data_IF_893687322926
#
_entry.id   IF_893687322926
#
_cell.length_a   1.000
_cell.length_b   1.000
_cell.length_c   1.000
_cell.angle_alpha   90.00
_cell.angle_beta   90.00
_cell.angle_gamma   90.00
#
_symmetry.space_group_name_H-M   'P 1'
#
loop_
_entity.id
_entity.type
_entity.pdbx_description
1 polymer ?
#
# COMPACT_ATOMS: atom_id res chain seq x y z
N UNK A 1 16.71 -1.23 -19.39
CA UNK A 1 15.52 -1.22 -18.98
C UNK A 1 14.15 -0.52 -19.92
N UNK A 2 13.06 -0.77 -20.77
CA UNK A 2 11.95 -0.28 -20.58
C UNK A 2 11.15 0.26 -19.76
N UNK A 3 10.84 1.18 -18.87
CA UNK A 3 10.49 1.49 -18.16
C UNK A 3 11.20 1.52 -16.56
N UNK A 4 10.15 1.02 -15.43
CA UNK A 4 11.12 1.36 -14.07
C UNK A 4 10.56 0.27 -13.67
N UNK A 5 11.52 -0.14 -12.20
CA UNK A 5 11.05 -1.33 -11.55
C UNK A 5 9.84 -1.36 -10.62
N UNK A 6 9.25 -2.55 -10.39
CA UNK A 6 7.96 -2.80 -9.98
C UNK A 6 8.45 -2.97 -8.57
N UNK A 7 7.96 -2.40 -7.58
CA UNK A 7 7.62 -2.75 -5.94
C UNK A 7 6.93 -3.25 -5.43
N UNK A 8 6.97 -3.88 -4.59
CA UNK A 8 6.36 -4.85 -3.99
C UNK A 8 5.21 -3.83 -2.82
N UNK A 9 4.50 -4.57 -2.48
CA UNK A 9 3.38 -4.21 -1.44
C UNK A 9 4.22 -4.20 -0.14
N UNK A 10 4.01 -2.96 0.84
CA UNK A 10 4.61 -2.45 1.54
C UNK A 10 3.78 -3.05 2.69
N UNK A 11 5.24 -3.70 3.33
CA UNK A 11 5.24 -4.53 4.50
C UNK A 11 5.45 -3.82 5.82
N UNK A 12 4.87 -3.78 6.86
CA UNK A 12 5.07 -3.38 8.05
C UNK A 12 5.90 -3.75 8.90
N UNK A 13 7.08 -3.19 9.48
CA UNK A 13 8.20 -4.20 9.74
C UNK A 13 7.75 -3.93 11.77
N UNK A 14 7.13 -2.78 11.82
CA UNK A 14 6.45 -2.46 13.76
C UNK A 14 5.47 -3.08 14.31
N UNK A 15 4.74 -2.95 15.62
CA UNK A 15 3.87 -2.81 15.73
C UNK A 15 2.93 -1.39 15.43
N UNK A 16 2.02 -1.80 14.52
CA UNK A 16 0.98 -0.50 14.52
C UNK A 16 -0.04 -0.70 15.45
N UNK A 17 -0.38 0.65 15.73
CA UNK A 17 -1.72 0.54 17.37
C UNK A 17 -2.85 0.45 16.55
N UNK A 18 -3.13 1.00 15.34
CA UNK A 18 -4.29 0.91 14.58
C UNK A 18 -4.11 -0.68 13.83
N UNK A 19 -5.31 -1.52 13.73
CA UNK A 19 -5.94 -2.67 13.31
C UNK A 19 -6.74 -2.17 11.79
N UNK A 20 -6.85 -1.21 11.88
CA UNK A 20 -8.10 -0.87 10.63
C UNK A 20 -7.79 0.69 10.50
N UNK A 21 -8.06 1.30 9.08
CA UNK A 21 -8.81 2.42 9.24
C UNK A 21 -7.63 3.58 8.83
N UNK A 22 -6.36 2.65 8.46
CA UNK A 22 -5.05 3.54 8.63
C UNK A 22 -4.61 4.95 9.26
N UNK A 23 -4.82 4.74 10.54
CA UNK A 23 -5.07 5.71 11.27
C UNK A 23 -3.52 6.32 11.81
N UNK A 24 -2.83 4.99 11.99
CA UNK A 24 -1.44 5.40 12.62
C UNK A 24 -0.44 4.74 11.86
N UNK A 25 1.16 5.54 12.02
CA UNK A 25 2.14 5.02 10.84
C UNK A 25 3.00 4.40 11.85
N UNK A 26 3.91 3.73 10.88
CA UNK A 26 5.02 2.60 11.22
C UNK A 26 6.13 2.72 10.04
N UNK A 27 7.31 1.89 10.71
CA UNK A 27 8.48 1.22 9.88
C UNK A 27 7.45 0.54 8.52
N UNK A 28 7.90 1.04 7.66
CA UNK A 28 7.18 -0.19 6.45
C UNK A 28 8.05 -0.33 5.19
N UNK A 29 8.72 -1.78 4.99
CA UNK A 29 9.60 -2.06 4.37
C UNK A 29 8.75 -2.42 2.86
N UNK A 30 9.68 -2.53 1.68
CA UNK A 30 9.20 -2.87 -0.23
C UNK A 30 10.08 -3.69 -0.17
N UNK A 31 10.35 -4.53 -1.35
CA UNK A 31 11.14 -5.52 -2.26
C UNK A 31 10.98 -5.05 -3.55
N UNK A 32 12.17 -5.06 -4.06
CA UNK A 32 12.21 -4.98 -5.76
C UNK A 32 11.90 -6.10 -5.88
N UNK A 33 11.19 -5.97 -7.30
CA UNK A 33 10.47 -7.57 -7.36
C UNK A 33 10.84 -7.67 -8.77
N UNK A 34 11.00 -8.85 -9.30
CA UNK A 34 11.42 -9.40 -10.73
C UNK A 34 10.39 -8.88 -12.16
N UNK A 35 9.05 -8.92 -11.12
CA UNK A 35 7.57 -9.14 -12.55
C UNK A 35 8.08 -8.57 -13.66
N UNK A 36 8.56 -7.18 -13.91
CA UNK A 36 8.69 -6.39 -15.34
C UNK A 36 10.38 -6.76 -15.33
N UNK A 37 10.52 -7.98 -15.78
CA UNK A 37 11.92 -8.12 -16.35
C UNK A 37 13.13 -7.86 -15.33
N UNK A 38 13.33 -7.85 -13.93
CA UNK A 38 14.01 -7.52 -13.31
C UNK A 38 14.87 -5.99 -13.30
N UNK A 39 13.98 -5.12 -13.87
CA UNK A 39 14.31 -3.92 -13.61
C UNK A 39 15.07 -2.99 -12.15
N UNK A 40 15.61 -2.41 -12.14
CA UNK A 40 15.72 -1.95 -10.69
C UNK A 40 14.97 -0.77 -10.52
N UNK A 41 14.02 -0.72 -9.38
CA UNK A 41 13.18 -0.05 -8.90
C UNK A 41 13.67 1.39 -8.15
N UNK A 42 13.62 2.37 -8.32
CA UNK A 42 13.71 3.75 -7.89
C UNK A 42 13.12 4.28 -6.82
N UNK A 43 13.92 5.05 -5.88
CA UNK A 43 13.45 5.49 -4.64
C UNK A 43 13.66 3.89 -3.43
N UNK A 44 13.50 5.01 -2.22
CA UNK A 44 13.33 4.14 -1.04
C UNK A 44 13.09 2.44 -0.85
N UNK A 45 13.64 1.65 0.18
CA UNK A 45 13.10 0.16 0.05
C UNK A 45 12.68 0.22 1.74
N UNK A 46 12.65 1.49 2.27
CA UNK A 46 11.87 1.62 3.98
C UNK A 46 11.22 3.20 3.94
N UNK A 47 10.33 3.47 4.63
CA UNK A 47 9.68 4.28 4.97
C UNK A 47 9.07 4.64 6.10
N UNK A 48 8.36 5.75 6.58
CA UNK A 48 7.38 5.57 7.72
C UNK A 48 6.29 6.24 6.87
N UNK A 49 5.15 5.30 7.30
CA UNK A 49 3.99 5.50 6.56
C UNK A 49 2.91 4.76 7.24
N UNK A 50 1.62 4.69 6.74
CA UNK A 50 -0.03 4.01 7.37
C UNK A 50 0.22 2.90 7.47
N UNK A 51 -0.12 2.20 8.67
CA UNK A 51 -0.53 0.93 9.01
C UNK A 51 -1.44 0.45 9.32
N UNK A 52 -2.64 -0.56 9.59
CA UNK A 52 -3.76 -0.95 9.78
C UNK A 52 -4.31 -0.70 8.73
N UNK A 53 -4.65 -1.07 7.37
CA UNK A 53 -4.72 -0.55 5.95
C UNK A 53 -6.45 -1.19 5.86
N UNK A 54 -6.35 -2.11 6.81
CA UNK A 54 -7.62 -2.92 6.63
C UNK A 54 -9.23 -2.21 7.00
N UNK A 55 -10.08 -1.60 5.88
CA UNK A 55 -11.10 -1.28 6.06
C UNK A 55 -11.61 -1.51 7.73
N UNK A 56 -12.22 -0.40 8.36
CA UNK A 56 -12.85 -0.74 9.47
C UNK A 56 -14.34 -1.07 9.07
N UNK A 57 -14.62 -2.42 10.45
CA UNK A 57 -16.20 -2.69 10.24
C UNK A 57 -16.71 -1.54 10.66
N UNK A 58 -18.30 -1.70 10.58
CA UNK A 58 -19.63 -0.93 11.13
C UNK A 58 -19.84 -2.00 12.71
N UNK A 59 -20.13 -1.10 13.18
CA UNK A 59 -20.12 0.81 13.05
C UNK A 59 -18.74 0.92 13.47
N UNK A 60 -18.65 1.69 12.63
CA UNK A 60 -17.89 3.43 12.21
C UNK A 60 -17.58 3.73 13.67
N UNK A 61 -16.59 4.12 14.34
CA UNK A 61 -16.26 5.43 15.05
C UNK A 61 -16.38 6.18 14.80
N UNK A 62 -15.74 7.11 15.01
CA UNK A 62 -16.10 8.88 15.03
C UNK A 62 -15.62 9.06 13.96
N UNK A 63 -14.48 8.51 13.36
CA UNK A 63 -13.55 8.63 11.96
C UNK A 63 -14.03 8.03 10.50
N UNK A 64 -15.13 6.72 10.67
CA UNK A 64 -15.37 6.67 9.83
C UNK A 64 -14.72 5.01 9.28
N UNK A 65 -15.15 4.64 8.14
CA UNK A 65 -14.01 3.16 7.60
C UNK A 65 -13.01 3.57 7.25
N UNK A 66 -12.22 4.66 7.07
CA UNK A 66 -10.34 5.24 6.87
C UNK A 66 -10.58 6.42 7.23
N UNK A 67 -9.18 6.74 8.72
CA UNK A 67 -9.20 7.43 8.93
C UNK A 67 -8.76 8.72 7.29
N UNK A 68 -8.51 10.46 7.76
CA UNK A 68 -8.55 11.20 7.32
C UNK A 68 -6.82 11.09 7.08
N UNK A 69 -6.30 11.18 5.89
CA UNK A 69 -6.83 11.42 4.45
C UNK A 69 -7.51 10.26 3.73
N UNK A 70 -6.74 9.03 4.39
CA UNK A 70 -7.60 7.77 3.67
C UNK A 70 -9.10 7.79 3.25
N UNK A 71 -9.29 7.05 2.15
CA UNK A 71 -10.48 6.56 1.59
C UNK A 71 -10.77 5.29 1.46
N UNK A 72 -11.96 4.85 1.42
CA UNK A 72 -11.84 3.32 0.55
C UNK A 72 -11.34 3.07 -1.13
N UNK A 73 -9.81 2.18 -1.22
CA UNK A 73 -9.45 2.68 -2.04
C UNK A 73 -9.47 0.11 -2.37
N UNK A 74 -9.19 0.74 -3.47
CA UNK A 74 -8.76 -0.99 -4.11
C UNK A 74 -7.80 -1.32 -4.62
N UNK A 75 -6.98 -2.60 -4.41
CA UNK A 75 -5.60 -3.05 -5.22
C UNK A 75 -6.21 -4.08 -6.01
N UNK A 76 -6.07 -3.06 -7.42
CA UNK A 76 -6.51 -4.36 -8.33
C UNK A 76 -5.24 -5.49 -8.92
N UNK A 77 -3.84 -5.64 -8.14
CA UNK A 77 -3.67 -6.36 -8.24
C UNK A 77 -3.77 -8.00 -7.30
N UNK A 78 -4.15 -7.30 -5.89
CA UNK A 78 -4.39 -8.26 -5.02
C UNK A 78 -6.41 -8.57 -5.00
N UNK A 79 -6.71 -7.85 -5.55
CA UNK A 79 -8.42 -7.68 -5.33
C UNK A 79 -8.72 -7.64 -4.14
N UNK A 80 -8.35 -6.93 -3.00
CA UNK A 80 -8.79 -6.48 -1.72
C UNK A 80 -8.55 -5.13 -1.48
N UNK A 81 -9.94 -4.29 -1.22
CA UNK A 81 -10.17 -3.20 -0.68
C UNK A 81 -9.25 -3.30 1.13
N UNK A 82 -8.93 -1.70 0.96
CA UNK A 82 -8.01 -1.10 1.90
C UNK A 82 -8.03 0.42 1.79
N UNK A 83 -7.44 0.56 3.14
CA UNK A 83 -7.60 2.42 3.32
C UNK A 83 -6.26 2.64 3.10
N UNK A 84 -6.74 3.69 1.31
CA UNK A 84 -5.18 4.34 0.62
C UNK A 84 -6.06 5.68 0.62
N UNK A 85 -4.73 6.53 -0.37
CA UNK A 85 -4.78 7.56 -0.67
C UNK A 85 -5.91 7.62 -1.94
N UNK A 86 -5.02 6.77 -2.80
CA UNK A 86 -5.63 6.44 -4.10
C UNK A 86 -5.59 4.77 -4.14
N UNK A 87 -6.39 4.18 -5.20
CA UNK A 87 -6.32 2.90 -5.84
C UNK A 87 -5.22 2.29 -6.44
N UNK A 88 -4.18 1.41 -6.20
CA UNK A 88 -3.28 1.03 -6.92
C UNK A 88 -3.83 -0.04 -8.22
N UNK A 89 -3.13 0.41 -9.36
CA UNK A 89 -4.05 -0.03 -10.51
C UNK A 89 -3.34 -1.86 -10.82
N UNK A 90 -4.12 -2.55 -11.89
CA UNK A 90 -3.36 -3.70 -12.32
C UNK A 90 -1.93 -3.34 -12.78
N UNK A 91 -1.19 -4.37 -12.44
CA UNK A 91 0.18 -4.30 -12.91
C UNK A 91 0.46 -4.36 -14.47
N UNK A 92 0.61 -3.34 -15.14
CA UNK A 92 1.21 -2.97 -16.72
C UNK A 92 2.79 -3.06 -16.60
N UNK A 93 3.70 -3.82 -17.26
CA UNK A 93 4.83 -3.71 -17.78
C UNK A 93 5.13 -2.89 -18.95
N UNK A 94 5.84 -2.02 -18.77
CA UNK A 94 5.54 -1.52 -20.39
C UNK A 94 6.73 -2.21 -21.25
N UNK A 95 6.50 -2.12 -22.07
CA UNK A 95 7.07 -3.57 -23.83
C UNK A 95 7.69 -2.01 -24.19
N UNK A 96 8.86 -1.87 -23.81
CA UNK A 96 9.90 -1.04 -25.06
C UNK A 96 10.85 -1.95 -25.69
#
# INVERSE_FOLDING_TARGET
CPGHGVWSEWTTTGHCASSCGACDVVTRRRTCTTRCGGCPCSGPSEDIGPCGLALCPFPVRMTGTCCKPFKKSINHQTSNFFCGTDSVPPLECSNG
#
